data_IF_698921026031
#
_entry.id   IF_698921026031
#
_cell.length_a   1.000
_cell.length_b   1.000
_cell.length_c   1.000
_cell.angle_alpha   90.00
_cell.angle_beta   90.00
_cell.angle_gamma   90.00
#
_symmetry.space_group_name_H-M   'P 1'
#
loop_
_entity.id
_entity.type
_entity.pdbx_description
1 polymer ?
#
# COMPACT_ATOMS: atom_id res chain seq x y z
N UNK A 1 -3.35 2.68 -2.02
CA UNK A 1 -2.61 3.55 -1.28
C UNK A 1 -1.77 3.97 -2.99
N UNK A 2 -1.35 5.34 -3.04
CA UNK A 2 -0.51 5.57 -3.83
C UNK A 2 1.12 5.55 -3.34
N UNK A 3 2.33 5.48 -4.21
CA UNK A 3 3.42 5.55 -3.99
C UNK A 3 4.64 6.40 -4.47
N UNK A 4 5.61 6.72 -3.91
CA UNK A 4 6.59 7.23 -5.16
C UNK A 4 6.85 6.59 -6.62
N UNK A 5 6.90 6.88 -7.53
CA UNK A 5 7.33 6.57 -8.64
C UNK A 5 6.20 5.89 -9.64
N UNK A 6 5.11 6.70 -9.29
CA UNK A 6 3.90 6.41 -9.74
C UNK A 6 3.17 5.05 -9.18
N UNK A 7 3.72 3.93 -8.55
CA UNK A 7 3.37 2.73 -8.15
C UNK A 7 1.96 3.04 -7.58
N UNK A 8 1.16 1.79 -7.37
CA UNK A 8 0.18 1.63 -6.83
C UNK A 8 -0.17 0.07 -6.19
N UNK A 9 -0.87 0.72 -4.60
CA UNK A 9 -0.77 -1.11 -3.90
C UNK A 9 -2.36 -0.65 -3.33
N UNK A 10 -2.76 -1.94 -3.26
CA UNK A 10 -4.23 -2.25 -2.00
C UNK A 10 -3.54 -3.58 -0.80
N UNK A 11 -4.40 -3.29 -0.18
CA UNK A 11 -4.12 -4.25 0.76
C UNK A 11 -4.75 -3.87 2.26
N UNK A 12 -4.71 -4.78 3.13
CA UNK A 12 -4.91 -4.63 4.65
C UNK A 12 -4.12 -3.73 5.48
N UNK A 13 -4.61 -2.66 6.06
CA UNK A 13 -3.43 -2.46 7.30
C UNK A 13 -3.61 -3.01 8.49
N UNK A 14 -2.64 -3.50 8.47
CA UNK A 14 -2.56 -4.47 9.93
C UNK A 14 -1.32 -3.83 10.84
N UNK A 15 -0.52 -2.38 10.67
CA UNK A 15 -0.07 -1.59 11.93
C UNK A 15 0.79 -0.86 11.35
N UNK A 16 1.42 0.23 11.92
CA UNK A 16 2.06 1.27 11.47
C UNK A 16 3.33 1.41 12.80
N UNK A 17 3.86 2.34 12.47
CA UNK A 17 5.30 3.07 13.09
C UNK A 17 4.83 4.52 13.55
N UNK A 18 5.25 5.37 14.83
CA UNK A 18 5.41 6.67 14.49
C UNK A 18 6.11 7.62 13.03
N UNK A 19 6.86 7.06 12.27
CA UNK A 19 7.46 7.13 11.13
C UNK A 19 6.75 6.89 10.05
N UNK A 20 5.10 6.26 10.12
CA UNK A 20 4.16 5.85 8.97
C UNK A 20 4.46 5.13 8.50
N UNK A 21 5.34 4.32 8.58
CA UNK A 21 5.77 2.95 7.89
C UNK A 21 4.80 1.81 8.17
N UNK A 22 3.87 1.58 7.25
CA UNK A 22 2.90 0.62 7.40
C UNK A 22 3.47 -0.54 7.04
N UNK A 23 2.54 -1.43 7.94
CA UNK A 23 2.57 -2.99 7.98
C UNK A 23 1.01 -3.52 7.05
N UNK A 24 1.34 -3.77 5.68
CA UNK A 24 -0.22 -4.03 4.31
C UNK A 24 0.53 -5.51 4.62
N UNK A 25 -1.21 -6.51 4.83
CA UNK A 25 -1.12 -7.93 4.42
C UNK A 25 -2.21 -7.51 3.26
N UNK A 26 -2.39 -9.07 2.86
CA UNK A 26 -2.91 -9.45 1.29
C UNK A 26 -2.95 -8.26 -0.34
N UNK A 27 -1.32 -8.09 0.22
CA UNK A 27 -1.16 -6.43 -0.19
C UNK A 27 -1.21 -6.72 -2.25
N UNK A 28 -1.24 -6.35 -2.30
CA UNK A 28 -2.00 -6.52 -4.26
C UNK A 28 -1.14 -4.84 -5.31
N UNK A 29 -0.26 -5.28 -5.61
CA UNK A 29 0.38 -4.26 -6.93
C UNK A 29 -0.59 -4.31 -7.66
N UNK A 30 -0.83 -3.05 -8.23
CA UNK A 30 -1.50 -2.18 -9.17
C UNK A 30 -0.54 -2.04 -10.68
N UNK A 31 -0.32 -2.63 -10.85
CA UNK A 31 0.66 -2.41 -12.38
C UNK A 31 0.21 -1.63 -13.49
N UNK A 32 0.79 -0.55 -13.93
CA UNK A 32 0.77 0.33 -14.87
C UNK A 32 -0.22 -0.52 -16.20
N UNK A 33 0.10 -1.68 -16.74
CA UNK A 33 -0.23 -2.48 -17.36
C UNK A 33 -2.03 -3.10 -17.33
N UNK A 34 -1.96 -2.63 -15.78
CA UNK A 34 -3.72 -2.97 -15.25
C UNK A 34 -3.23 -4.24 -14.51
N UNK A 35 -2.45 -5.44 -15.11
CA UNK A 35 -2.29 -6.44 -13.97
C UNK A 35 -2.06 -6.26 -12.68
N UNK A 36 -2.94 -7.30 -12.09
CA UNK A 36 -2.62 -7.13 -10.71
C UNK A 36 -1.79 -8.34 -10.21
N UNK A 37 -0.73 -7.99 -9.26
CA UNK A 37 0.42 -8.98 -8.78
C UNK A 37 0.17 -8.96 -7.17
N UNK A 38 -0.11 -10.60 -6.43
CA UNK A 38 -0.02 -10.39 -5.39
C UNK A 38 1.30 -10.61 -4.54
N UNK A 39 1.10 -9.82 -3.82
CA UNK A 39 2.67 -9.25 -2.93
C UNK A 39 3.31 -9.81 -1.63
N UNK A 40 1.84 -10.39 -1.11
CA UNK A 40 1.60 -10.99 -0.05
C UNK A 40 1.78 -10.15 1.65
N UNK A 41 2.26 -10.12 2.52
CA UNK A 41 2.64 -9.50 3.50
C UNK A 41 3.92 -8.73 3.28
N UNK A 42 3.48 -7.07 3.12
CA UNK A 42 5.08 -6.23 2.93
C UNK A 42 4.75 -4.68 4.46
N UNK A 43 6.22 -4.18 4.09
CA UNK A 43 6.37 -2.93 4.89
C UNK A 43 6.44 -2.26 3.65
N UNK A 44 5.80 -0.99 3.96
CA UNK A 44 5.56 0.33 3.38
C UNK A 44 6.44 1.40 3.94
N UNK A 45 7.22 1.82 3.62
CA UNK A 45 8.10 3.14 4.12
C UNK A 45 6.92 4.45 4.05
N UNK A 46 6.93 4.93 5.51
CA UNK A 46 6.31 6.03 5.31
C UNK A 46 6.70 7.46 4.31
N UNK A 47 7.77 7.87 4.09
CA UNK A 47 8.27 8.71 3.19
C UNK A 47 8.48 8.54 1.92
N UNK A 48 7.74 7.02 1.36
CA UNK A 48 7.71 6.67 0.26
C UNK A 48 5.88 7.01 -0.33
N UNK A 49 4.97 6.90 0.89
CA UNK A 49 3.35 7.22 0.62
C UNK A 49 3.20 8.67 0.06
N UNK A 50 2.55 8.76 -0.87
CA UNK A 50 1.70 10.10 -1.43
C UNK A 50 0.46 9.84 -0.93
N UNK A 51 -0.10 9.19 -0.80
CA UNK A 51 -1.68 9.44 -0.38
C UNK A 51 -2.16 7.59 0.08
N UNK A 52 -2.73 7.70 0.81
CA UNK A 52 -3.78 6.83 1.72
C UNK A 52 -4.62 7.15 1.56
N UNK A 53 -5.90 6.28 0.95
CA UNK A 53 -7.24 6.25 1.30
C UNK A 53 -8.34 4.86 1.68
N UNK A 54 -9.20 5.00 2.22
CA UNK A 54 -9.93 3.57 2.39
C UNK A 54 -10.43 3.50 1.57
N UNK A 55 -10.86 1.87 1.24
CA UNK A 55 -11.85 1.84 -0.02
C UNK A 55 -13.11 1.35 0.85
N UNK A 56 -12.91 0.85 2.24
CA UNK A 56 -14.51 0.62 3.28
C UNK A 56 -14.46 1.78 4.03
N UNK A 57 -16.04 2.00 4.37
CA UNK A 57 -16.16 2.98 5.18
C UNK A 57 -16.27 1.87 6.55
N UNK A 58 -15.69 3.00 7.43
CA UNK A 58 -16.11 2.79 8.90
C UNK A 58 -17.29 2.83 9.58
#
# INVERSE_FOLDING_TARGET
MKLNGGRHVQGILRGSDPFMNLVINECVEMATSGQQNNIGMVVIRGNSIIMLEALERV
#
